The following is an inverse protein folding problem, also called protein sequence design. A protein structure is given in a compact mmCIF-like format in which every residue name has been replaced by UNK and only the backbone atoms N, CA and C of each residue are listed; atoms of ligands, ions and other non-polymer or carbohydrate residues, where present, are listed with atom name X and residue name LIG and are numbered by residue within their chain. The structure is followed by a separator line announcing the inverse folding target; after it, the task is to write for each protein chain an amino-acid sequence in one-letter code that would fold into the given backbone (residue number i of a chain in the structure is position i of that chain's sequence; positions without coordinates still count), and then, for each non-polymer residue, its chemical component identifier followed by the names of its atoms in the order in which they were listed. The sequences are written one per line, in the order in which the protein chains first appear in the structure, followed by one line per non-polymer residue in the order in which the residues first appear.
data_IF_047500096199
#
_entry.id   IF_047500096199
#
_cell.length_a   1.000
_cell.length_b   1.000
_cell.length_c   1.000
_cell.angle_alpha   90.00
_cell.angle_beta   90.00
_cell.angle_gamma   90.00
#
_symmetry.space_group_name_H-M   'P 1'
#
loop_
_entity.id
_entity.type
_entity.pdbx_description
1 polymer ?
#
# COMPACT_ATOMS: atom_id res chain seq x y z
N UNK A 1 -5.19 16.07 0.30
CA UNK A 1 -3.44 14.35 0.64
C UNK A 1 -5.08 13.46 1.07
N UNK A 2 -4.82 12.32 0.61
CA UNK A 2 -5.64 11.33 0.75
C UNK A 2 -5.16 10.35 1.34
N UNK A 3 -5.39 9.41 2.66
CA UNK A 3 -4.75 8.50 3.40
C UNK A 3 -5.69 7.27 3.78
N UNK A 4 -4.87 6.16 3.52
CA UNK A 4 -5.56 4.81 3.37
C UNK A 4 -4.77 4.20 4.70
N UNK A 5 -5.97 3.54 5.48
CA UNK A 5 -5.24 2.46 6.26
C UNK A 5 -4.89 0.78 5.97
N UNK A 6 -4.12 0.13 6.49
CA UNK A 6 -3.62 -1.44 5.68
C UNK A 6 -5.22 -2.18 5.05
N UNK A 7 -6.43 -2.00 5.73
CA UNK A 7 -7.35 -2.91 5.71
C UNK A 7 -8.39 -1.98 4.50
N UNK A 8 -8.36 -0.65 3.90
CA UNK A 8 -8.78 0.06 3.32
C UNK A 8 -8.28 0.07 1.67
N UNK A 9 -6.81 -0.63 1.96
CA UNK A 9 -6.08 -0.96 0.89
C UNK A 9 -6.22 -2.30 0.44
N UNK A 10 -6.28 -3.42 1.44
CA UNK A 10 -6.59 -4.70 1.00
C UNK A 10 -8.16 -4.67 0.21
N UNK A 11 -9.15 -3.89 0.87
CA UNK A 11 -10.09 -3.99 0.42
C UNK A 11 -10.30 -3.53 -0.76
N UNK A 12 -9.20 -2.44 -0.79
CA UNK A 12 -9.20 -2.07 -2.38
C UNK A 12 -8.99 -2.85 -3.53
N UNK A 13 -7.76 -3.56 -3.18
CA UNK A 13 -6.87 -4.36 -4.00
C UNK A 13 -7.53 -6.11 -3.89
N UNK A 14 -8.45 -6.00 -2.90
CA UNK A 14 -8.95 -7.63 -2.85
C UNK A 14 -8.11 -8.50 -2.13
N UNK A 15 -7.02 -7.80 -1.45
CA UNK A 15 -6.51 -9.09 -1.17
C UNK A 15 -6.05 -8.83 0.46
N UNK A 16 -5.21 -9.47 1.61
CA UNK A 16 -5.42 -9.63 2.73
C UNK A 16 -4.81 -8.38 3.34
N UNK A 17 -5.07 -8.29 4.62
CA UNK A 17 -4.05 -6.59 5.08
C UNK A 17 -2.92 -7.43 5.47
N UNK A 18 -2.75 -9.20 5.73
CA UNK A 18 -0.99 -9.38 5.68
C UNK A 18 -0.20 -9.35 4.53
N UNK A 19 -1.02 -9.51 3.58
CA UNK A 19 0.03 -9.18 2.31
C UNK A 19 0.16 -7.46 2.11
N UNK A 20 -0.64 -6.81 2.28
CA UNK A 20 -0.07 -4.88 2.56
C UNK A 20 0.90 -4.70 3.51
N UNK A 21 0.60 -6.01 4.49
CA UNK A 21 1.60 -5.34 5.89
C UNK A 21 3.45 -6.07 5.44
N UNK A 22 2.81 -7.09 4.66
CA UNK A 22 4.16 -7.40 4.30
C UNK A 22 4.79 -6.89 2.86
N UNK A 23 4.24 -6.43 2.34
CA UNK A 23 4.65 -4.87 0.58
C UNK A 23 5.09 -4.16 2.01
N UNK A 24 4.63 -3.71 2.93
CA UNK A 24 5.07 -2.30 3.43
C UNK A 24 6.22 -2.71 4.07
N UNK A 25 6.19 -3.76 5.23
CA UNK A 25 7.61 -4.02 5.96
C UNK A 25 9.24 -4.46 4.82
N UNK A 26 8.79 -4.62 3.49
CA UNK A 26 9.59 -5.28 2.55
C UNK A 26 9.90 -3.72 1.77
N UNK A 27 9.35 -3.22 2.10
CA UNK A 27 9.88 -1.63 1.40
C UNK A 27 8.97 -1.65 -0.16
N UNK A 28 8.21 -2.37 -0.68
CA UNK A 28 6.80 -2.58 -1.75
C UNK A 28 6.41 -1.44 -1.78
N UNK A 29 5.54 -1.03 -0.58
CA UNK A 29 4.52 -0.07 -0.26
C UNK A 29 4.98 0.55 0.13
N UNK A 30 5.03 2.17 0.03
CA UNK A 30 5.76 3.44 1.09
C UNK A 30 4.32 3.44 1.91
N UNK A 31 4.71 3.75 3.50
CA UNK A 31 3.60 3.88 3.99
C UNK A 31 4.44 4.64 5.42
N UNK A 32 3.60 5.87 6.08
CA UNK A 32 3.71 6.70 7.42
C UNK A 32 3.43 5.67 8.49
N UNK A 33 4.49 5.86 9.20
CA UNK A 33 3.61 5.36 11.03
C UNK A 33 3.40 7.02 11.31
N UNK A 34 2.39 7.11 12.19
CA UNK A 34 1.98 8.08 13.26
C UNK A 34 2.09 7.49 14.40
N UNK A 35 2.95 8.69 14.81
CA UNK A 35 2.78 8.72 16.93
C UNK A 35 3.72 7.46 17.43
N UNK A 36 4.50 6.77 16.75
CA UNK A 36 5.53 6.05 17.87
C UNK A 36 4.25 4.63 18.13
N UNK A 37 3.26 4.13 17.29
CA UNK A 37 2.06 2.97 17.22
C UNK A 37 2.14 2.56 16.23
N UNK A 38 1.28 1.06 16.53
CA UNK A 38 1.44 0.60 15.09
C UNK A 38 0.14 1.41 13.75
N UNK A 39 -0.06 2.33 13.94
CA UNK A 39 -1.55 2.85 13.38
C UNK A 39 -0.48 3.29 12.17
N UNK A 40 -0.08 2.88 11.16
CA UNK A 40 0.05 2.85 9.60
C UNK A 40 -0.85 3.67 8.74
N UNK A 41 -0.33 4.54 7.87
CA UNK A 41 -0.89 5.32 6.43
C UNK A 41 -0.52 5.12 5.32
N UNK A 42 -1.17 4.74 4.42
CA UNK A 42 -0.54 4.55 3.03
C UNK A 42 -1.06 6.24 2.19
N UNK A 43 -0.40 7.01 1.33
CA UNK A 43 -0.38 8.01 0.84
C UNK A 43 -1.29 7.09 -0.42
N UNK A 44 -2.25 8.63 -0.84
CA UNK A 44 -2.55 7.52 -2.33
C UNK A 44 -1.18 7.90 -3.51
N UNK A 45 -0.15 8.60 -3.13
CA UNK A 45 0.95 8.97 -4.10
C UNK A 45 1.59 7.65 -3.97
N UNK A 46 1.51 7.07 -2.65
CA UNK A 46 2.62 5.79 -2.65
C UNK A 46 1.94 4.55 -2.81
N UNK A 47 0.40 4.48 -3.26
CA UNK A 47 -0.43 3.37 -3.52
C UNK A 47 -0.28 3.65 -5.06
N UNK A 48 -0.61 4.82 -5.50
CA UNK A 48 -0.15 5.17 -7.16
C UNK A 48 0.99 4.62 -7.86
N UNK A 49 2.41 4.86 -6.66
CA UNK A 49 3.72 4.18 -7.31
C UNK A 49 3.86 3.14 -7.34
N UNK A 50 3.32 2.41 -5.84
CA UNK A 50 3.19 1.11 -6.31
C UNK A 50 2.35 0.09 -7.48
N UNK A 51 1.56 0.44 -7.44
CA UNK A 51 0.65 0.18 -8.70
C UNK A 51 1.56 0.32 -10.52
N UNK A 52 1.80 1.72 -10.23
CA UNK A 52 3.13 1.55 -11.57
C UNK A 52 3.83 0.88 -11.56
N UNK A 53 4.70 0.98 -10.67
CA UNK A 53 6.28 -0.26 -10.31
C UNK A 53 5.48 -1.81 -10.58
N UNK A 54 4.22 -1.97 -10.44
CA UNK A 54 4.06 -3.87 -10.71
C UNK A 54 2.92 -3.34 -11.71
N UNK A 55 3.34 -2.76 -12.69
CA UNK A 55 2.46 -2.63 -14.14
C UNK A 55 3.28 -3.31 -14.86
N UNK A 56 2.52 -4.78 -15.29
CA UNK A 56 2.75 -5.62 -16.25
C UNK A 56 2.26 -5.29 -17.39
N UNK A 57 2.59 -4.78 -18.67
CA UNK A 57 2.16 -4.59 -20.04
C UNK A 57 2.13 -5.83 -20.70
N UNK A 58 0.75 -6.41 -21.13
CA UNK A 58 0.89 -7.32 -21.72
C UNK A 58 1.54 -6.78 -23.50
N UNK A 59 2.05 -7.15 -23.41
CA UNK A 59 2.55 -6.97 -24.82
C UNK A 59 1.82 -8.20 -25.53
N UNK A 60 1.66 -7.45 -26.24
CA UNK A 60 0.39 -7.98 -28.02
C UNK A 60 1.57 -7.70 -29.02
#
# INVERSE_FOLDING_TARGET
MKFYTTFEVADLLKVSERTIREWIRGGKLGATKLGGTKTVRISEDDLNKFLSDNRVVAQD
#
